data_IF_107018884617
#
_entry.id   IF_107018884617
#
_cell.length_a   1.000
_cell.length_b   1.000
_cell.length_c   1.000
_cell.angle_alpha   90.00
_cell.angle_beta   90.00
_cell.angle_gamma   90.00
#
_symmetry.space_group_name_H-M   'P 1'
#
loop_
_entity.id
_entity.type
_entity.pdbx_description
1 polymer ?
#
# COMPACT_ATOMS: atom_id res chain seq x y z
N UNK A 1 14.08 -5.11 -13.45
CA UNK A 1 12.29 -4.64 -13.43
C UNK A 1 12.52 -3.95 -12.28
N UNK A 2 11.57 -2.86 -12.37
CA UNK A 2 11.43 -1.78 -11.48
C UNK A 2 9.36 -2.02 -11.28
N UNK A 3 9.09 -2.35 -9.85
CA UNK A 3 8.20 -2.65 -9.58
C UNK A 3 7.68 -1.90 -8.61
N UNK A 4 6.56 -1.05 -8.79
CA UNK A 4 6.27 -0.24 -7.87
C UNK A 4 5.50 -0.77 -7.01
N UNK A 5 4.95 0.13 -5.72
CA UNK A 5 3.90 -0.46 -4.46
C UNK A 5 2.71 -0.77 -4.92
N UNK A 6 2.53 -2.13 -4.41
CA UNK A 6 0.93 -2.32 -4.55
C UNK A 6 -0.01 -2.62 -3.21
N UNK A 7 -0.79 -1.48 -3.07
CA UNK A 7 -1.14 -1.67 -1.38
C UNK A 7 -2.89 -2.35 -1.76
N UNK A 8 -2.98 -3.23 -1.02
CA UNK A 8 -4.38 -3.89 -0.28
C UNK A 8 -5.08 -3.41 0.51
N UNK A 9 -5.97 -2.78 0.35
CA UNK A 9 -6.64 -1.84 1.40
C UNK A 9 -8.55 -2.08 1.57
N UNK A 10 -9.42 -1.89 2.78
CA UNK A 10 -10.35 -2.21 3.23
C UNK A 10 -11.18 -0.96 2.41
N UNK A 11 -12.09 -0.82 1.32
CA UNK A 11 -12.60 0.08 0.58
C UNK A 11 -13.35 0.87 1.34
N UNK A 12 -14.04 0.74 2.53
CA UNK A 12 -15.20 1.02 3.72
C UNK A 12 -14.62 1.59 4.70
N UNK A 13 -13.28 1.74 5.21
CA UNK A 13 -12.67 2.22 6.00
C UNK A 13 -11.25 3.06 5.37
N UNK A 14 -10.75 2.39 4.45
CA UNK A 14 -8.78 3.37 4.11
C UNK A 14 -8.20 2.28 5.06
N UNK A 15 -8.33 1.21 5.71
CA UNK A 15 -7.41 1.08 5.83
C UNK A 15 -6.44 -0.07 4.94
N UNK A 16 -5.26 0.06 5.56
CA UNK A 16 -4.23 -0.73 4.96
C UNK A 16 -4.07 -1.93 5.56
N UNK A 17 -4.51 -3.21 4.82
CA UNK A 17 -4.85 -5.20 4.85
C UNK A 17 -2.94 -4.99 4.35
N UNK A 18 -2.83 -5.37 3.25
CA UNK A 18 -1.10 -5.62 2.94
C UNK A 18 -0.56 -4.55 1.94
N UNK A 19 0.76 -4.01 2.61
CA UNK A 19 1.72 -3.51 1.56
C UNK A 19 2.36 -4.54 1.17
N UNK A 20 2.73 -4.49 -0.17
CA UNK A 20 3.75 -5.69 -0.75
C UNK A 20 5.18 -4.57 -0.78
N UNK A 21 5.29 -3.85 -0.78
CA UNK A 21 6.59 -2.80 -1.06
C UNK A 21 6.82 -2.22 -2.25
N UNK A 22 8.07 -1.46 -2.56
CA UNK A 22 8.56 -1.36 -3.98
C UNK A 22 9.17 -2.35 -4.23
N UNK A 23 9.52 -3.29 -5.02
CA UNK A 23 10.46 -4.21 -5.79
C UNK A 23 11.38 -3.96 -6.85
N UNK A 24 12.61 -3.89 -6.56
CA UNK A 24 13.68 -3.61 -8.03
C UNK A 24 14.68 -4.99 -7.88
N UNK A 25 15.14 -5.16 -9.09
CA UNK A 25 15.87 -5.67 -9.44
C UNK A 25 16.00 -7.10 -10.17
N UNK A 26 16.02 -8.12 -9.82
CA UNK A 26 15.50 -8.98 -10.40
C UNK A 26 14.00 -9.95 -9.52
N UNK A 27 12.67 -9.03 -9.60
CA UNK A 27 12.34 -9.58 -9.40
C UNK A 27 10.75 -9.29 -10.59
N UNK A 28 9.74 -10.13 -10.20
CA UNK A 28 8.67 -10.48 -11.02
C UNK A 28 7.61 -10.01 -10.47
N UNK A 29 6.36 -9.32 -11.90
CA UNK A 29 5.16 -8.61 -11.34
C UNK A 29 4.44 -10.00 -11.04
N UNK A 30 3.59 -10.05 -9.66
CA UNK A 30 2.76 -11.14 -9.16
C UNK A 30 1.59 -10.38 -9.56
N UNK A 31 0.55 -11.23 -9.94
CA UNK A 31 -1.24 -11.05 -10.04
C UNK A 31 -1.81 -10.89 -8.62
N UNK A 32 -2.78 -9.79 -8.95
CA UNK A 32 -3.79 -10.00 -7.53
C UNK A 32 -4.12 -11.54 -7.06
N UNK A 33 -4.08 -12.61 -7.81
CA UNK A 33 -4.39 -13.78 -7.73
C UNK A 33 -3.43 -14.26 -7.05
N UNK A 34 -2.03 -14.03 -7.19
CA UNK A 34 -1.01 -14.77 -6.72
C UNK A 34 -1.02 -14.24 -5.20
N UNK A 35 -0.87 -12.90 -4.91
CA UNK A 35 -0.72 -12.19 -3.82
C UNK A 35 -2.13 -12.93 -2.91
N UNK A 36 -3.10 -12.99 -3.28
CA UNK A 36 -4.43 -12.87 -2.50
C UNK A 36 -3.91 -14.62 -2.10
N UNK A 37 -2.86 -15.37 -2.36
CA UNK A 37 -2.73 -16.88 -1.95
C UNK A 37 -1.35 -16.57 -1.12
N UNK A 38 -0.84 -15.70 -1.54
CA UNK A 38 0.69 -15.69 -0.76
C UNK A 38 0.40 -15.11 0.88
N UNK A 39 -0.38 -14.43 0.54
CA UNK A 39 -0.80 -13.25 1.92
C UNK A 39 -2.11 -13.84 2.46
N UNK A 40 -1.92 -14.41 3.75
CA UNK A 40 -2.75 -15.03 4.27
C UNK A 40 -3.66 -13.92 5.19
N UNK A 41 -3.00 -12.81 5.50
CA UNK A 41 -4.05 -11.61 5.41
C UNK A 41 -4.73 -10.93 4.59
N UNK A 42 -4.74 -11.87 2.89
CA UNK A 42 -5.63 -11.40 2.45
C UNK A 42 -6.60 -12.04 2.36
N UNK A 43 -6.39 -13.73 2.59
CA UNK A 43 -7.34 -14.89 2.67
C UNK A 43 -8.25 -14.85 3.42
N UNK A 44 -8.80 -14.08 4.69
CA UNK A 44 -9.72 -13.57 5.24
C UNK A 44 -11.07 -12.60 4.54
N UNK A 45 -10.59 -12.15 3.23
CA UNK A 45 -10.57 -10.87 2.46
C UNK A 45 -11.04 -11.34 1.16
N UNK A 46 -12.64 -11.33 0.56
CA UNK A 46 -12.83 -11.55 -0.63
C UNK A 46 -12.38 -10.60 -1.94
N UNK A 47 -11.37 -11.26 -2.99
CA UNK A 47 -11.26 -9.63 -3.73
C UNK A 47 -11.62 -9.11 -4.33
N UNK A 48 -13.05 -9.17 -4.25
CA UNK A 48 -14.04 -7.91 -4.92
C UNK A 48 -14.34 -6.73 -4.03
N UNK A 49 -14.09 -7.08 -2.57
CA UNK A 49 -14.47 -6.67 -1.89
C UNK A 49 -13.14 -5.77 -0.96
N UNK A 50 -11.81 -5.83 -1.63
CA UNK A 50 -10.46 -5.30 -1.23
C UNK A 50 -10.18 -4.46 -2.22
N UNK A 51 -10.17 -3.19 -1.62
CA UNK A 51 -9.44 -2.37 -3.51
C UNK A 51 -7.91 -2.43 -3.64
N UNK A 52 -7.50 -2.28 -4.12
CA UNK A 52 -6.38 -2.37 -5.14
C UNK A 52 -6.13 -1.24 -5.52
N UNK A 53 -4.47 -0.56 -5.16
CA UNK A 53 -3.83 0.62 -4.86
C UNK A 53 -2.47 0.47 -5.96
N UNK A 54 -2.36 0.39 -7.27
CA UNK A 54 -1.26 0.72 -8.02
C UNK A 54 -0.55 1.14 -8.13
N UNK A 55 0.75 1.73 -7.85
CA UNK A 55 1.70 3.04 -7.64
C UNK A 55 3.15 2.58 -8.18
N UNK A 56 3.64 3.40 -9.32
CA UNK A 56 4.58 3.30 -9.93
C UNK A 56 5.74 3.58 -8.69
N UNK A 57 7.17 2.52 -9.50
CA UNK A 57 8.17 2.84 -8.56
C UNK A 57 8.59 4.25 -8.36
N UNK A 58 9.45 4.63 -7.20
CA UNK A 58 9.48 5.36 -6.76
C UNK A 58 8.70 7.10 -6.79
N UNK A 59 7.47 6.27 -6.81
CA UNK A 59 6.18 7.34 -7.02
C UNK A 59 5.87 7.57 -5.47
N UNK A 60 6.01 8.73 -4.61
CA UNK A 60 5.70 8.81 -3.28
C UNK A 60 6.41 8.30 -2.51
N UNK A 61 7.54 7.99 -2.92
CA UNK A 61 8.57 7.06 -1.78
C UNK A 61 9.35 8.26 -0.77
N UNK A 62 9.41 9.55 -1.16
CA UNK A 62 9.98 10.49 -0.06
C UNK A 62 8.68 10.85 0.96
N UNK A 63 6.92 10.37 0.46
CA UNK A 63 6.06 10.41 1.54
C UNK A 63 6.20 9.19 2.22
N UNK A 64 6.01 8.49 2.00
CA UNK A 64 5.91 6.84 2.44
C UNK A 64 7.08 7.20 3.53
N UNK A 65 8.34 7.35 3.28
CA UNK A 65 9.94 7.54 4.05
C UNK A 65 9.77 8.68 5.42
N UNK A 66 8.80 9.77 5.24
CA UNK A 66 8.45 10.48 5.66
C UNK A 66 6.96 10.21 6.67
N UNK A 67 6.32 9.64 6.31
CA UNK A 67 4.85 9.85 6.93
C UNK A 67 5.20 9.01 8.37
N UNK A 68 4.23 9.32 9.31
CA UNK A 68 4.19 8.25 10.14
C UNK A 68 3.26 7.20 10.15
N UNK A 69 1.94 7.77 9.28
CA UNK A 69 1.02 6.31 8.79
C UNK A 69 0.21 7.15 7.60
N UNK A 70 -0.04 6.15 6.79
CA UNK A 70 -1.10 6.22 5.73
C UNK A 70 -2.17 5.25 6.08
N UNK A 71 -2.77 5.68 5.38
CA UNK A 71 -4.42 5.21 4.81
C UNK A 71 -5.11 5.90 3.50
N UNK A 72 -5.30 4.79 2.39
CA UNK A 72 -6.46 4.74 1.41
C UNK A 72 -7.59 5.61 1.34
N UNK A 73 -7.78 6.69 1.16
CA UNK A 73 -9.12 7.19 0.69
C UNK A 73 -9.67 7.37 -1.29
N UNK A 74 -10.61 7.06 -1.52
CA UNK A 74 -11.18 7.60 -2.90
C UNK A 74 -10.12 6.87 -3.69
N UNK A 75 -9.36 5.96 -3.58
CA UNK A 75 -8.14 5.60 -4.40
C UNK A 75 -6.97 6.21 -4.50
N UNK A 76 -6.80 7.04 -3.72
CA UNK A 76 -5.66 8.08 -3.35
C UNK A 76 -5.19 7.50 -2.16
N UNK A 77 -3.25 7.63 -1.64
CA UNK A 77 -2.42 7.65 -0.60
C UNK A 77 -2.95 8.92 0.34
N UNK A 78 -3.38 8.87 1.69
CA UNK A 78 -3.52 9.84 2.08
C UNK A 78 -2.43 9.57 3.40
N UNK A 79 -1.53 10.63 3.72
CA UNK A 79 -0.49 10.34 4.36
C UNK A 79 -0.68 11.31 5.86
N UNK A 80 -0.56 10.12 6.92
CA UNK A 80 -0.41 11.44 7.54
C UNK A 80 1.17 11.16 8.62
N UNK A 81 1.45 12.71 8.30
CA UNK A 81 2.63 13.08 8.92
C UNK A 81 2.29 13.68 10.65
N UNK A 82 2.93 13.08 11.22
CA UNK A 82 2.69 13.55 12.47
C UNK A 82 3.36 15.17 13.17
N UNK A 83 1.86 15.33 13.61
CA UNK A 83 2.11 17.01 13.89
C UNK A 83 3.50 17.40 14.84
N UNK A 84 4.72 18.02 14.19
CA UNK A 84 5.66 18.84 14.45
C UNK A 84 4.43 20.61 15.56
N UNK A 85 3.87 19.57 16.68
CA UNK A 85 3.92 20.18 17.98
C UNK A 85 5.08 19.26 18.82
N UNK A 86 6.13 20.12 19.19
CA UNK A 86 6.58 20.87 19.92
C UNK A 86 7.79 21.13 19.41
N UNK A 87 8.44 22.47 19.82
CA UNK A 87 9.39 23.15 20.64
C UNK A 87 8.94 24.29 21.65
N UNK A 88 8.90 23.57 22.77
CA UNK A 88 9.08 24.36 24.16
C UNK A 88 9.71 25.91 24.30
#
# INVERSE_FOLDING_TARGET
MEIGRRIYYDPSTGDVIVDTGERAGAVVETTIAQDFAVYSALARWEPENVGVLELDYGQHAEEFVSCKSYRIEDGAVVYEFGDKSDPA
#
